data_IF_371601310381
#
_entry.id   IF_371601310381
#
_cell.length_a   1.000
_cell.length_b   1.000
_cell.length_c   1.000
_cell.angle_alpha   90.00
_cell.angle_beta   90.00
_cell.angle_gamma   90.00
#
_symmetry.space_group_name_H-M   'P 1'
#
loop_
_entity.id
_entity.type
_entity.pdbx_description
1 polymer ?
#
# COMPACT_ATOMS: atom_id res chain seq x y z
N UNK A 1 41.20 -92.12 46.24
CA UNK A 1 41.07 -92.39 44.37
C UNK A 1 40.13 -91.62 43.82
N UNK A 2 39.79 -90.45 43.68
CA UNK A 2 40.69 -90.44 42.21
C UNK A 2 38.86 -90.69 41.58
N UNK A 3 38.48 -89.08 40.68
CA UNK A 3 37.47 -89.21 39.80
C UNK A 3 35.73 -89.38 39.88
N UNK A 4 34.68 -88.56 39.31
CA UNK A 4 34.85 -88.15 38.15
C UNK A 4 33.84 -87.18 38.39
N UNK A 5 33.78 -85.58 38.08
CA UNK A 5 32.84 -84.88 38.46
C UNK A 5 31.61 -85.56 37.03
N UNK A 6 30.41 -85.05 36.93
CA UNK A 6 29.69 -84.25 35.56
C UNK A 6 28.60 -83.31 36.30
N UNK A 7 29.04 -82.52 35.28
CA UNK A 7 28.78 -81.18 35.39
C UNK A 7 27.81 -80.91 34.37
N UNK A 8 26.20 -81.03 34.05
CA UNK A 8 25.02 -80.43 33.01
C UNK A 8 24.93 -79.08 32.89
N UNK A 9 25.61 -78.10 32.50
CA UNK A 9 25.36 -77.02 32.15
C UNK A 9 24.08 -76.26 30.78
N UNK A 10 23.44 -75.95 31.97
CA UNK A 10 22.00 -75.28 31.01
C UNK A 10 22.36 -74.11 30.58
N UNK A 11 22.56 -73.75 29.55
CA UNK A 11 22.81 -71.92 29.00
C UNK A 11 21.48 -71.64 28.97
N UNK A 12 21.41 -70.91 30.11
CA UNK A 12 20.27 -69.80 29.76
C UNK A 12 21.30 -68.72 29.36
N UNK A 13 20.30 -68.48 27.81
CA UNK A 13 20.77 -67.40 27.10
C UNK A 13 20.00 -66.30 27.18
N UNK A 14 20.71 -65.02 28.11
CA UNK A 14 20.28 -63.85 28.52
C UNK A 14 19.90 -62.83 27.32
N UNK A 15 18.88 -62.58 26.51
CA UNK A 15 18.99 -61.29 25.64
C UNK A 15 18.89 -60.28 26.37
N UNK A 16 19.88 -60.03 26.86
CA UNK A 16 19.97 -58.05 26.94
C UNK A 16 19.32 -57.11 25.86
N UNK A 17 18.39 -56.91 25.97
CA UNK A 17 17.68 -56.18 25.15
C UNK A 17 18.14 -54.60 25.64
N UNK A 18 19.09 -54.05 24.69
CA UNK A 18 19.70 -52.63 24.99
C UNK A 18 18.55 -51.77 24.43
N UNK A 19 17.85 -50.85 25.19
CA UNK A 19 17.43 -49.96 24.87
C UNK A 19 18.06 -48.64 24.56
N UNK A 20 17.48 -48.64 23.19
CA UNK A 20 18.15 -47.18 22.73
C UNK A 20 18.09 -46.06 23.24
N UNK A 21 18.51 -45.22 23.71
CA UNK A 21 18.25 -44.06 23.84
C UNK A 21 17.41 -42.69 23.13
N UNK A 22 16.68 -42.64 23.65
CA UNK A 22 14.91 -41.96 23.09
C UNK A 22 15.89 -40.70 22.28
N UNK A 23 15.92 -40.95 20.84
CA UNK A 23 16.29 -39.89 19.94
C UNK A 23 15.72 -38.36 20.51
N UNK A 24 16.72 -37.36 20.26
CA UNK A 24 16.29 -35.83 20.86
C UNK A 24 15.12 -35.22 20.14
N UNK A 25 14.23 -35.12 20.61
CA UNK A 25 13.05 -34.65 19.84
C UNK A 25 13.47 -33.55 19.33
N UNK A 26 13.61 -33.16 17.78
CA UNK A 26 13.29 -32.13 17.12
C UNK A 26 12.88 -30.61 17.96
N UNK A 27 13.87 -29.90 18.44
CA UNK A 27 13.08 -29.10 19.01
C UNK A 27 12.38 -28.59 17.52
N UNK A 28 11.40 -27.85 17.31
CA UNK A 28 10.26 -27.37 16.83
C UNK A 28 11.25 -25.88 16.39
N UNK A 29 11.73 -25.78 15.02
CA UNK A 29 12.72 -24.95 14.66
C UNK A 29 11.60 -23.23 14.89
N UNK A 30 11.99 -22.81 15.70
CA UNK A 30 11.51 -21.37 16.29
C UNK A 30 11.26 -20.97 15.30
N UNK A 31 9.86 -20.73 14.67
CA UNK A 31 9.29 -19.95 13.40
C UNK A 31 10.21 -18.89 13.24
N UNK A 32 11.13 -18.51 12.56
CA UNK A 32 12.02 -17.77 12.22
C UNK A 32 11.13 -16.41 11.79
N UNK A 33 11.80 -15.26 12.12
CA UNK A 33 10.32 -14.14 12.14
C UNK A 33 10.93 -13.93 9.96
N UNK A 34 9.67 -13.67 9.49
CA UNK A 34 9.91 -13.39 7.90
C UNK A 34 10.31 -11.88 8.22
N UNK A 35 11.19 -11.69 7.63
CA UNK A 35 11.31 -10.43 7.06
C UNK A 35 10.95 -9.77 5.46
N UNK A 36 10.91 -8.87 5.11
CA UNK A 36 10.25 -8.41 3.96
C UNK A 36 9.08 -8.88 3.65
N UNK A 37 7.96 -8.74 4.16
CA UNK A 37 6.60 -10.04 3.99
C UNK A 37 5.90 -9.06 3.39
N UNK A 38 5.48 -9.69 2.76
CA UNK A 38 4.14 -8.93 1.02
C UNK A 38 3.41 -9.76 0.83
N UNK A 39 1.97 -9.42 0.90
CA UNK A 39 0.83 -10.32 0.35
C UNK A 39 0.51 -9.90 -0.97
N UNK A 40 0.76 -10.48 -1.82
CA UNK A 40 0.34 -9.80 -3.71
C UNK A 40 -0.91 -9.59 -3.70
N UNK A 41 -1.55 -9.66 -4.64
CA UNK A 41 -2.96 -9.16 -4.65
C UNK A 41 -3.04 -10.58 -5.73
N UNK A 42 -3.59 -11.46 -5.34
CA UNK A 42 -3.59 -12.96 -6.11
C UNK A 42 -4.92 -13.47 -6.63
N UNK A 43 -5.36 -13.56 -7.65
CA UNK A 43 -6.70 -14.33 -7.46
C UNK A 43 -6.68 -16.05 -8.09
N UNK A 44 -7.61 -16.80 -7.57
CA UNK A 44 -8.66 -16.28 -6.57
C UNK A 44 -7.13 -17.07 -4.94
N UNK A 45 -7.12 -16.53 -4.39
CA UNK A 45 -6.45 -16.58 -2.57
C UNK A 45 -5.61 -15.93 -2.37
N UNK A 46 -5.43 -15.38 -1.01
CA UNK A 46 -3.99 -14.92 -0.38
C UNK A 46 -2.94 -15.82 -0.42
N UNK A 47 -1.77 -14.71 -1.23
CA UNK A 47 -0.42 -16.06 -0.93
C UNK A 47 0.89 -14.85 0.19
N UNK A 48 0.98 -15.50 0.96
CA UNK A 48 2.03 -14.27 2.08
C UNK A 48 3.32 -14.84 1.57
N UNK A 49 4.01 -13.84 1.20
CA UNK A 49 5.72 -14.21 0.78
C UNK A 49 6.75 -13.09 1.72
N UNK A 50 7.84 -14.09 2.26
CA UNK A 50 9.05 -13.40 3.39
C UNK A 50 10.36 -14.38 3.18
N UNK A 51 11.10 -13.67 3.80
CA UNK A 51 12.42 -14.61 3.81
C UNK A 51 12.13 -14.43 5.49
N UNK A 52 13.13 -16.12 5.67
CA UNK A 52 13.61 -16.69 6.49
C UNK A 52 14.96 -17.08 6.30
N UNK A 53 16.28 -16.14 6.81
CA UNK A 53 17.15 -16.02 6.24
C UNK A 53 17.01 -15.64 4.51
N UNK A 54 18.11 -16.76 4.13
CA UNK A 54 18.07 -17.24 2.42
C UNK A 54 17.46 -17.60 2.06
N UNK A 55 16.26 -18.47 2.43
CA UNK A 55 15.01 -19.08 2.21
C UNK A 55 13.76 -17.71 1.98
N UNK A 56 13.06 -18.84 0.77
CA UNK A 56 11.90 -17.77 0.86
C UNK A 56 10.76 -18.88 1.54
N UNK A 57 10.14 -18.26 2.19
CA UNK A 57 8.62 -19.02 2.71
C UNK A 57 7.45 -18.43 2.16
N UNK A 58 7.04 -19.26 1.40
CA UNK A 58 5.25 -18.90 0.89
C UNK A 58 4.32 -19.11 1.83
N UNK A 59 3.23 -18.67 2.25
CA UNK A 59 2.16 -19.22 2.87
C UNK A 59 1.01 -18.51 1.76
N UNK A 60 0.53 -19.96 2.10
CA UNK A 60 -1.59 -19.98 1.38
C UNK A 60 -2.28 -19.94 2.54
N UNK A 61 -3.67 -20.24 2.36
CA UNK A 61 -4.46 -20.19 3.30
C UNK A 61 -3.98 -21.92 4.01
N UNK A 62 -3.43 -23.11 3.35
CA UNK A 62 -3.57 -24.40 3.68
C UNK A 62 -2.33 -24.72 3.71
N UNK A 63 -1.21 -24.35 4.17
CA UNK A 63 0.33 -24.54 3.57
C UNK A 63 0.91 -23.44 3.64
N UNK A 64 2.17 -23.80 4.48
CA UNK A 64 3.35 -23.10 4.13
C UNK A 64 4.36 -23.90 3.75
N UNK A 65 5.02 -23.05 2.55
CA UNK A 65 6.42 -24.02 1.56
C UNK A 65 7.19 -23.16 1.78
N UNK A 66 8.77 -23.67 1.78
CA UNK A 66 10.00 -23.43 2.09
C UNK A 66 10.39 -23.39 0.56
N UNK A 67 11.67 -22.57 -0.10
CA UNK A 67 11.36 -22.16 -1.06
C UNK A 67 12.87 -21.73 -1.50
N UNK A 68 13.67 -22.41 -2.53
CA UNK A 68 15.16 -21.92 -2.65
C UNK A 68 15.20 -21.23 -3.91
N UNK A 69 16.44 -20.45 -4.34
CA UNK A 69 16.10 -19.73 -5.29
C UNK A 69 16.59 -20.46 -6.44
N UNK A 70 16.43 -20.46 -7.61
CA UNK A 70 16.62 -21.39 -8.62
C UNK A 70 16.89 -20.19 -10.14
N UNK A 71 18.38 -20.25 -10.55
CA UNK A 71 18.87 -19.44 -11.23
C UNK A 71 17.96 -19.33 -13.02
N UNK A 72 17.64 -17.86 -13.50
CA UNK A 72 17.04 -17.66 -14.75
C UNK A 72 17.57 -17.00 -15.74
N UNK A 73 17.30 -17.05 -16.43
CA UNK A 73 17.75 -15.56 -17.89
C UNK A 73 17.32 -14.32 -17.15
N UNK A 74 16.17 -14.61 -17.10
CA UNK A 74 15.28 -13.16 -16.71
C UNK A 74 14.08 -13.50 -15.16
N UNK A 75 14.07 -12.53 -14.58
CA UNK A 75 13.13 -12.28 -13.47
C UNK A 75 13.91 -13.20 -11.96
N UNK A 76 13.49 -13.87 -10.77
CA UNK A 76 13.60 -14.08 -10.03
C UNK A 76 12.61 -15.48 -10.07
N UNK A 77 13.38 -16.40 -9.55
CA UNK A 77 12.11 -17.81 -9.75
C UNK A 77 12.55 -18.51 -8.23
N UNK A 78 11.84 -18.85 -7.65
CA UNK A 78 11.87 -19.33 -6.25
C UNK A 78 11.35 -20.64 -6.01
N UNK A 79 11.56 -21.86 -5.93
CA UNK A 79 11.17 -23.38 -6.18
C UNK A 79 11.10 -23.84 -4.75
N UNK A 80 9.37 -24.69 -4.49
CA UNK A 80 9.32 -25.42 -3.34
C UNK A 80 10.44 -26.36 -2.97
N UNK A 81 11.23 -26.51 -1.74
CA UNK A 81 11.72 -27.58 -1.96
C UNK A 81 11.19 -28.98 -1.73
N UNK A 82 10.27 -29.52 -1.38
CA UNK A 82 9.37 -29.93 -1.04
C UNK A 82 8.57 -30.64 -2.33
N UNK A 83 8.24 -29.78 -2.96
CA UNK A 83 7.43 -29.56 -3.78
C UNK A 83 7.38 -28.84 -5.36
N UNK A 84 8.34 -29.51 -6.12
CA UNK A 84 8.85 -28.57 -7.54
C UNK A 84 7.48 -28.01 -8.21
N UNK A 85 6.43 -28.72 -8.25
CA UNK A 85 5.02 -28.15 -9.01
C UNK A 85 4.30 -27.03 -7.72
N UNK A 86 5.27 -26.33 -7.04
CA UNK A 86 5.19 -25.33 -6.37
C UNK A 86 6.26 -24.07 -6.46
N UNK A 87 5.77 -23.03 -7.33
CA UNK A 87 6.74 -21.88 -7.50
C UNK A 87 6.18 -20.31 -7.20
N UNK A 88 7.36 -19.31 -7.12
CA UNK A 88 7.17 -18.27 -6.73
C UNK A 88 8.52 -17.47 -7.85
N UNK A 89 7.57 -17.33 -9.34
CA UNK A 89 8.49 -16.11 -10.34
C UNK A 89 8.24 -14.79 -10.22
N UNK A 90 8.86 -13.84 -10.37
CA UNK A 90 8.87 -12.38 -10.34
C UNK A 90 9.41 -11.54 -11.42
N UNK A 91 9.02 -10.76 -12.17
CA UNK A 91 9.60 -9.85 -12.71
C UNK A 91 8.80 -8.60 -12.97
N UNK A 92 9.70 -7.45 -12.73
CA UNK A 92 8.75 -6.12 -12.97
C UNK A 92 7.34 -5.80 -12.96
N UNK A 93 7.56 -5.84 -11.45
CA UNK A 93 6.38 -5.93 -10.76
C UNK A 93 5.12 -6.80 -10.67
N UNK A 94 5.15 -7.53 -12.16
CA UNK A 94 4.27 -8.90 -12.00
C UNK A 94 5.17 -10.09 -11.49
N UNK A 95 4.18 -10.67 -11.06
CA UNK A 95 4.37 -12.10 -10.24
C UNK A 95 3.83 -13.20 -10.77
N UNK A 96 3.72 -14.50 -10.87
CA UNK A 96 3.71 -15.56 -11.39
C UNK A 96 3.64 -16.70 -9.93
N UNK A 97 2.91 -17.05 -9.14
CA UNK A 97 2.45 -17.91 -8.15
C UNK A 97 2.23 -19.59 -8.76
N UNK A 98 2.95 -20.62 -8.42
CA UNK A 98 2.17 -22.00 -8.78
C UNK A 98 2.09 -22.58 -7.73
N UNK A 99 0.95 -23.32 -7.41
CA UNK A 99 0.87 -23.99 -6.09
C UNK A 99 0.19 -25.74 -6.13
N UNK A 100 1.00 -26.46 -6.06
CA UNK A 100 0.91 -28.06 -6.28
C UNK A 100 0.12 -27.95 -8.12
N UNK A 101 0.90 -27.26 -8.96
CA UNK A 101 0.52 -27.67 -10.37
C UNK A 101 -0.39 -26.91 -10.79
N UNK A 102 -1.16 -25.60 -10.02
CA UNK A 102 -2.24 -24.76 -10.54
C UNK A 102 -1.53 -23.19 -9.99
N UNK A 103 -1.69 -22.72 -11.37
CA UNK A 103 -1.32 -21.69 -11.38
C UNK A 103 -2.33 -20.34 -10.52
N UNK A 104 -1.89 -19.16 -10.47
CA UNK A 104 -2.77 -18.15 -9.80
C UNK A 104 -3.08 -17.38 -10.87
N UNK A 105 -3.95 -16.36 -10.80
CA UNK A 105 -3.70 -15.52 -12.18
C UNK A 105 -2.30 -14.65 -11.98
N UNK A 106 -2.37 -13.94 -12.42
CA UNK A 106 -0.62 -13.23 -12.64
C UNK A 106 -1.23 -12.33 -10.86
N UNK A 107 -0.42 -12.40 -10.17
CA UNK A 107 -0.34 -11.69 -8.98
C UNK A 107 0.40 -9.90 -8.84
N UNK A 108 -0.78 -9.13 -8.39
CA UNK A 108 0.08 -7.51 -8.92
C UNK A 108 0.91 -7.66 -7.35
N UNK A 109 1.83 -7.24 -7.51
CA UNK A 109 2.75 -6.44 -6.48
C UNK A 109 2.25 -5.38 -5.98
N UNK A 110 1.91 -5.20 -4.94
CA UNK A 110 1.51 -3.81 -4.60
C UNK A 110 3.28 -3.20 -3.76
N UNK A 111 3.79 -3.08 -4.78
CA UNK A 111 5.40 -2.38 -4.33
C UNK A 111 4.45 -0.83 -3.50
N UNK A 112 4.91 -0.72 -2.73
CA UNK A 112 5.05 0.52 -2.10
C UNK A 112 5.47 1.75 -2.79
N UNK A 113 4.20 2.76 -3.06
CA UNK A 113 4.56 3.46 -3.86
C UNK A 113 5.34 4.92 -2.95
N UNK A 114 6.68 5.45 -3.86
CA UNK A 114 7.51 6.97 -3.07
C UNK A 114 6.62 7.30 -2.69
N UNK A 115 6.98 7.75 -1.33
CA UNK A 115 6.26 8.74 -0.30
C UNK A 115 6.78 10.02 -0.15
N UNK A 116 5.69 10.89 0.25
CA UNK A 116 6.67 12.01 0.04
C UNK A 116 6.01 13.12 0.83
N UNK A 117 6.29 13.82 2.13
CA UNK A 117 5.62 14.59 3.27
C UNK A 117 6.79 15.81 3.22
N UNK A 118 6.18 17.15 3.43
CA UNK A 118 6.34 17.96 3.65
C UNK A 118 5.97 18.58 4.86
N UNK A 119 6.71 19.65 5.61
CA UNK A 119 5.82 21.00 6.54
C UNK A 119 6.52 22.44 6.79
N UNK A 120 6.15 23.21 6.94
CA UNK A 120 6.39 24.54 6.93
C UNK A 120 7.00 25.33 7.99
N UNK A 121 6.69 24.88 8.66
CA UNK A 121 6.82 25.58 10.18
C UNK A 121 7.36 24.77 11.55
N UNK A 122 8.66 24.28 11.85
CA UNK A 122 10.17 24.74 10.50
C UNK A 122 9.71 24.07 9.87
N UNK A 123 10.56 24.38 8.01
CA UNK A 123 10.06 23.81 6.72
C UNK A 123 10.59 22.24 7.20
N UNK A 124 10.60 21.60 6.78
CA UNK A 124 11.26 20.17 6.12
C UNK A 124 10.65 19.31 5.43
N UNK A 125 11.78 18.30 4.62
CA UNK A 125 11.15 17.15 3.28
C UNK A 125 11.01 16.17 4.18
N UNK A 126 10.70 15.20 3.59
CA UNK A 126 10.74 13.50 3.84
C UNK A 126 10.13 12.96 2.40
N UNK A 127 10.97 11.89 2.22
CA UNK A 127 11.24 11.32 0.60
C UNK A 127 11.70 9.61 1.51
N UNK A 128 10.37 9.15 0.93
CA UNK A 128 10.84 7.41 1.29
C UNK A 128 10.82 6.98 -0.41
N UNK A 129 11.78 5.92 -0.35
CA UNK A 129 11.80 5.45 -1.64
C UNK A 129 11.89 3.73 -1.76
N UNK A 130 11.37 2.80 -2.12
CA UNK A 130 11.45 1.58 -1.77
C UNK A 130 12.34 0.63 -2.53
N UNK A 131 12.44 0.90 -3.51
CA UNK A 131 13.18 0.67 -5.11
C UNK A 131 15.06 1.50 -5.22
N UNK A 132 15.41 2.76 -4.22
CA UNK A 132 16.11 3.37 -4.96
C UNK A 132 17.10 4.03 -3.90
N UNK A 133 17.04 5.06 -3.41
CA UNK A 133 18.30 5.85 -2.65
C UNK A 133 17.73 6.09 -1.04
N UNK A 134 16.64 5.24 -0.42
CA UNK A 134 15.91 4.81 0.59
C UNK A 134 15.37 6.55 1.51
N UNK A 135 14.87 6.08 2.47
CA UNK A 135 14.42 7.58 3.23
C UNK A 135 15.66 8.63 3.32
N UNK A 136 15.34 9.62 2.98
CA UNK A 136 15.52 11.11 3.16
C UNK A 136 14.93 12.01 3.74
N UNK A 137 15.42 12.86 5.21
CA UNK A 137 14.89 13.99 5.45
C UNK A 137 15.65 15.20 5.96
N UNK A 138 15.52 16.17 5.71
CA UNK A 138 16.14 17.63 5.56
C UNK A 138 15.11 18.84 6.00
N UNK A 139 16.12 19.19 7.03
CA UNK A 139 15.05 20.68 7.48
C UNK A 139 15.81 21.39 5.90
N UNK A 140 14.47 22.69 5.78
CA UNK A 140 14.65 23.57 4.98
C UNK A 140 15.64 24.88 5.52
N UNK A 141 16.46 24.81 6.42
CA UNK A 141 17.67 25.51 6.93
C UNK A 141 18.80 24.88 6.61
N UNK A 142 18.88 23.34 6.71
CA UNK A 142 19.89 22.20 6.35
C UNK A 142 20.84 22.15 7.16
N UNK A 143 20.39 22.07 8.53
CA UNK A 143 20.97 21.50 9.63
C UNK A 143 20.87 20.38 10.00
N UNK A 144 19.82 19.70 9.53
CA UNK A 144 19.81 18.23 9.59
C UNK A 144 19.41 17.89 8.03
N UNK A 145 20.06 16.74 7.93
CA UNK A 145 20.26 15.70 6.90
C UNK A 145 20.35 14.48 6.80
N UNK A 146 19.49 13.67 6.97
CA UNK A 146 19.25 12.39 6.77
C UNK A 146 19.41 11.40 5.94
N UNK A 147 20.00 10.56 5.55
CA UNK A 147 19.75 9.40 4.72
C UNK A 147 20.20 8.09 5.02
N UNK A 148 19.38 7.39 4.89
CA UNK A 148 19.19 5.92 4.96
C UNK A 148 18.47 5.00 4.48
N UNK A 149 19.11 3.62 4.11
CA UNK A 149 18.22 2.67 3.62
C UNK A 149 16.72 2.57 4.15
N UNK A 150 15.78 2.23 3.55
CA UNK A 150 14.47 2.62 3.94
C UNK A 150 13.78 1.52 4.85
N UNK A 151 13.55 2.01 6.54
CA UNK A 151 13.40 0.92 7.45
C UNK A 151 12.63 0.16 7.23
N UNK A 152 11.82 -0.74 7.60
CA UNK A 152 10.85 -1.60 8.13
C UNK A 152 10.33 -1.00 8.92
N UNK A 153 8.96 -0.71 7.75
CA UNK A 153 7.43 -0.55 8.51
C UNK A 153 6.92 -1.29 9.15
N UNK A 154 6.67 -0.73 10.77
CA UNK A 154 5.89 -1.14 11.49
C UNK A 154 4.65 -0.68 11.41
N UNK A 155 3.20 -1.38 10.88
CA UNK A 155 2.07 -0.85 10.95
C UNK A 155 1.57 -1.12 11.93
N UNK A 156 0.24 -0.16 12.86
CA UNK A 156 -0.58 -0.64 13.71
C UNK A 156 -1.71 0.71 13.69
N UNK A 157 -2.44 -0.25 13.35
CA UNK A 157 -4.16 0.72 13.03
C UNK A 157 -3.34 1.31 11.64
N UNK A 158 -4.23 2.43 11.54
CA UNK A 158 -4.13 3.47 11.06
C UNK A 158 -3.01 4.34 10.91
N UNK A 159 -1.65 3.46 11.51
CA UNK A 159 -0.27 4.18 11.89
C UNK A 159 0.72 3.50 11.33
N UNK A 160 1.28 4.33 10.43
CA UNK A 160 2.66 3.33 9.88
C UNK A 160 4.17 4.18 10.34
N UNK A 161 4.90 3.44 11.05
CA UNK A 161 6.01 3.56 11.71
C UNK A 161 7.28 3.15 11.18
N UNK A 162 8.28 4.39 10.76
CA UNK A 162 9.48 3.75 10.40
C UNK A 162 10.71 4.18 11.18
N UNK A 163 11.61 3.56 11.42
CA UNK A 163 12.40 3.73 12.77
C UNK A 163 13.76 3.38 12.40
N UNK A 164 14.59 4.51 12.36
CA UNK A 164 16.26 4.40 11.82
C UNK A 164 17.20 5.17 12.77
N UNK A 165 18.64 4.43 12.71
CA UNK A 165 19.78 5.75 13.46
C UNK A 165 20.71 6.37 12.39
N UNK A 166 20.78 7.74 12.23
CA UNK A 166 21.71 8.47 11.32
C UNK A 166 22.78 9.32 12.53
N UNK A 167 23.64 8.31 12.06
CA UNK A 167 24.90 8.97 12.99
C UNK A 167 24.61 8.98 14.50
N UNK A 168 24.43 7.84 15.09
CA UNK A 168 24.08 7.46 16.44
C UNK A 168 22.86 8.22 17.01
N UNK A 169 22.03 8.95 15.80
CA UNK A 169 21.30 9.53 16.46
C UNK A 169 19.44 9.26 15.64
N UNK A 170 18.32 8.75 16.70
CA UNK A 170 17.34 8.24 16.45
C UNK A 170 16.49 9.36 15.79
N UNK A 171 16.06 8.57 14.42
CA UNK A 171 15.13 8.98 13.29
C UNK A 171 14.25 8.26 13.34
N UNK A 172 12.67 8.87 13.75
CA UNK A 172 11.45 8.40 13.95
C UNK A 172 10.32 8.96 12.89
N UNK A 173 9.88 8.41 11.53
CA UNK A 173 8.77 8.57 10.80
C UNK A 173 7.82 8.03 11.60
N UNK A 174 6.47 9.08 11.84
CA UNK A 174 5.11 8.28 12.31
C UNK A 174 4.04 8.61 11.19
N UNK A 175 3.42 8.00 9.97
CA UNK A 175 2.96 8.33 9.05
C UNK A 175 1.47 7.98 9.58
N UNK A 176 0.04 8.50 9.63
CA UNK A 176 -0.96 8.23 10.20
C UNK A 176 -2.27 9.21 9.16
N UNK A 177 -3.13 8.14 9.14
CA UNK A 177 -4.00 7.86 7.90
C UNK A 177 -4.92 8.79 8.91
N UNK A 178 -4.86 10.19 8.56
CA UNK A 178 -5.38 11.43 8.80
C UNK A 178 -4.98 12.68 7.85
N UNK A 179 -6.73 13.14 7.59
CA UNK A 179 -6.67 13.96 7.08
C UNK A 179 -5.29 15.24 6.94
N UNK A 180 -4.60 15.90 6.24
CA UNK A 180 -3.47 16.87 7.19
C UNK A 180 -3.87 18.22 5.90
N UNK A 181 -4.23 19.45 6.58
CA UNK A 181 -4.50 20.54 5.82
C UNK A 181 -2.75 21.26 5.84
N UNK A 182 -2.35 21.48 4.64
CA UNK A 182 -1.40 22.18 4.74
C UNK A 182 -1.22 23.73 4.84
N UNK A 183 -0.28 24.09 6.12
CA UNK A 183 -0.49 25.44 6.66
C UNK A 183 -0.31 26.77 5.69
N UNK A 184 0.28 26.02 4.80
CA UNK A 184 0.95 27.52 3.50
C UNK A 184 -0.30 27.80 2.51
N UNK A 185 -0.91 26.41 1.86
CA UNK A 185 -1.73 26.47 0.77
C UNK A 185 -3.20 25.79 1.29
N UNK A 186 -3.38 25.44 2.10
CA UNK A 186 -4.56 25.06 2.57
C UNK A 186 -4.80 23.44 1.87
N UNK A 187 -3.96 23.31 0.92
CA UNK A 187 -4.49 21.96 0.04
C UNK A 187 -4.49 20.18 1.09
N UNK A 188 -5.81 19.95 1.45
CA UNK A 188 -5.80 18.17 1.69
C UNK A 188 -5.24 17.50 1.13
N UNK A 189 -4.27 16.91 2.31
CA UNK A 189 -3.12 15.53 2.07
C UNK A 189 -4.04 14.15 2.80
N UNK A 190 -3.83 13.25 2.18
CA UNK A 190 -4.56 12.07 2.84
C UNK A 190 -3.54 11.57 4.60
N UNK A 191 -2.30 12.28 4.91
CA UNK A 191 -1.79 11.84 5.90
C UNK A 191 -1.38 12.98 7.00
N UNK A 192 -1.30 12.77 7.86
CA UNK A 192 -0.52 13.74 9.02
C UNK A 192 0.85 12.87 9.40
N UNK A 193 2.08 13.47 9.09
CA UNK A 193 3.08 12.86 9.53
C UNK A 193 4.00 13.40 10.45
N UNK A 194 4.92 12.64 11.43
CA UNK A 194 5.57 13.10 11.99
C UNK A 194 6.87 12.48 12.22
N UNK A 195 7.80 13.51 12.42
CA UNK A 195 9.58 13.39 12.09
C UNK A 195 9.57 13.42 13.39
N UNK A 196 10.35 12.68 13.89
CA UNK A 196 11.81 13.10 15.88
C UNK A 196 12.91 12.45 15.00
N UNK A 197 13.44 13.43 15.53
CA UNK A 197 15.17 13.23 14.80
C UNK A 197 15.91 13.71 16.58
N UNK A 198 16.39 12.74 17.26
CA UNK A 198 16.51 13.01 18.46
C UNK A 198 15.72 13.36 19.52
N UNK A 199 15.57 14.83 20.13
CA UNK A 199 15.02 15.74 20.60
C UNK A 199 13.66 16.21 19.90
N UNK A 200 14.09 16.67 18.84
CA UNK A 200 13.06 17.88 17.68
C UNK A 200 11.96 17.01 16.84
N UNK A 201 11.04 17.41 17.07
CA UNK A 201 10.23 17.15 16.33
C UNK A 201 9.01 17.87 15.15
N UNK A 202 9.02 17.24 14.15
CA UNK A 202 8.81 17.93 13.40
C UNK A 202 7.03 17.27 12.13
N UNK A 203 6.39 18.44 12.05
CA UNK A 203 5.02 17.73 11.83
C UNK A 203 4.36 18.51 10.45
N UNK A 204 3.69 17.90 9.26
CA UNK A 204 3.00 18.36 8.12
C UNK A 204 2.43 17.08 7.48
N UNK A 205 2.07 17.54 6.50
CA UNK A 205 1.33 16.95 5.43
C UNK A 205 1.97 15.61 4.70
N UNK A 206 1.57 14.54 4.06
CA UNK A 206 2.25 13.54 3.59
C UNK A 206 1.06 12.92 2.34
N UNK A 207 1.85 11.92 1.39
CA UNK A 207 1.10 11.39 0.54
C UNK A 207 0.64 12.29 -0.83
N UNK A 208 -0.45 11.42 -1.52
CA UNK A 208 -0.89 12.29 -2.91
C UNK A 208 -1.91 12.67 -2.77
N UNK A 209 -2.12 14.15 -3.02
CA UNK A 209 -3.62 14.29 -2.68
C UNK A 209 -4.91 14.07 -3.71
N UNK A 210 -4.11 13.55 -4.61
CA UNK A 210 -5.18 12.97 -5.81
C UNK A 210 -5.68 11.32 -4.83
N UNK A 211 -5.43 10.59 -3.74
CA UNK A 211 -5.77 10.01 -3.24
C UNK A 211 -7.12 9.98 -2.78
N UNK A 212 -6.69 11.30 -2.05
CA UNK A 212 -8.34 11.60 -1.57
C UNK A 212 -9.42 12.13 -2.44
N UNK A 213 -9.32 12.26 -3.84
CA UNK A 213 -10.31 12.18 -4.71
C UNK A 213 -10.69 10.77 -5.38
N UNK A 214 -9.80 10.08 -5.32
CA UNK A 214 -9.69 8.46 -5.98
C UNK A 214 -10.46 7.62 -5.50
N UNK A 215 -10.57 6.72 -5.95
CA UNK A 215 -11.72 5.23 -5.52
C UNK A 215 -12.57 5.25 -5.37
N UNK A 216 -13.77 5.85 -6.13
CA UNK A 216 -15.37 5.73 -5.93
C UNK A 216 -15.58 7.31 -6.37
N UNK A 217 -16.50 7.29 -7.00
CA UNK A 217 -17.83 7.99 -7.48
C UNK A 217 -18.14 9.21 -6.51
N UNK A 218 -18.02 10.33 -7.31
CA UNK A 218 -18.31 11.38 -6.14
C UNK A 218 -20.23 11.73 -6.36
N UNK A 219 -21.21 12.16 -5.99
CA UNK A 219 -22.63 12.50 -6.49
C UNK A 219 -22.76 13.73 -6.11
N UNK A 220 -22.72 14.96 -6.82
CA UNK A 220 -22.76 15.90 -6.46
C UNK A 220 -24.30 16.57 -6.45
N UNK A 221 -24.49 17.31 -5.04
CA UNK A 221 -25.39 17.93 -4.30
C UNK A 221 -25.93 19.44 -4.60
N UNK A 222 -24.75 19.99 -4.71
CA UNK A 222 -25.11 21.39 -5.22
C UNK A 222 -24.24 21.92 -6.12
N UNK A 223 -24.70 22.73 -6.48
CA UNK A 223 -23.68 23.57 -7.95
C UNK A 223 -24.09 25.49 -7.99
N UNK A 224 -22.96 25.61 -7.16
CA UNK A 224 -23.06 27.14 -6.95
C UNK A 224 -24.13 27.68 -5.95
N UNK A 225 -24.51 26.66 -5.06
CA UNK A 225 -25.79 27.22 -4.14
C UNK A 225 -27.17 26.87 -4.59
N UNK A 226 -27.54 26.33 -5.65
CA UNK A 226 -28.33 26.46 -6.77
C UNK A 226 -29.22 24.70 -6.39
N UNK A 227 -28.78 24.02 -5.58
CA UNK A 227 -28.82 22.82 -5.44
C UNK A 227 -29.10 22.11 -6.88
N UNK A 228 -29.56 20.73 -7.16
CA UNK A 228 -30.09 20.30 -8.31
C UNK A 228 -31.38 20.00 -8.78
N UNK A 229 -31.86 19.89 -10.00
CA UNK A 229 -32.84 19.79 -10.60
C UNK A 229 -33.50 17.92 -9.87
N UNK A 230 -34.83 17.84 -9.48
CA UNK A 230 -35.03 16.51 -9.00
C UNK A 230 -34.90 15.47 -9.92
N UNK A 231 -34.39 14.23 -9.65
CA UNK A 231 -34.05 13.08 -10.97
C UNK A 231 -32.95 13.73 -11.71
N UNK A 232 -32.20 14.55 -11.60
CA UNK A 232 -30.62 14.57 -12.14
C UNK A 232 -29.78 13.79 -11.27
N UNK A 233 -28.84 13.49 -12.50
CA UNK A 233 -27.70 13.09 -11.78
C UNK A 233 -26.38 13.27 -12.79
N UNK A 234 -25.76 14.20 -11.25
CA UNK A 234 -24.46 14.47 -11.88
C UNK A 234 -23.05 13.83 -10.84
N UNK A 235 -22.22 13.04 -11.46
CA UNK A 235 -21.48 12.61 -10.76
C UNK A 235 -19.64 12.77 -11.25
N UNK A 236 -19.26 12.60 -10.48
CA UNK A 236 -17.65 13.06 -10.81
C UNK A 236 -16.25 11.84 -10.11
N UNK A 237 -15.97 10.94 -11.41
CA UNK A 237 -15.10 10.01 -11.07
C UNK A 237 -13.40 10.54 -11.30
N UNK A 238 -12.43 10.85 -10.59
CA UNK A 238 -11.13 10.87 -10.29
C UNK A 238 -10.10 9.35 -10.73
N UNK A 239 -9.85 9.23 -11.60
CA UNK A 239 -9.08 7.65 -11.98
C UNK A 239 -7.55 8.33 -11.79
N UNK A 240 -6.71 6.88 -11.39
CA UNK A 240 -5.73 6.46 -10.96
C UNK A 240 -4.99 7.29 -12.02
N UNK A 241 -5.33 6.95 -13.10
CA UNK A 241 -4.69 7.43 -14.59
C UNK A 241 -4.95 9.04 -15.00
N UNK A 242 -5.13 9.96 -14.11
CA UNK A 242 -5.16 11.28 -13.90
C UNK A 242 -6.92 11.41 -15.30
N UNK A 243 -7.52 10.16 -15.44
CA UNK A 243 -8.50 10.78 -15.53
C UNK A 243 -9.92 11.37 -15.08
N UNK A 244 -10.19 12.11 -15.87
CA UNK A 244 -12.05 13.05 -15.51
C UNK A 244 -13.17 12.37 -16.18
N UNK A 245 -13.94 11.98 -15.01
CA UNK A 245 -14.83 11.14 -16.02
C UNK A 245 -16.31 11.10 -15.59
N UNK A 246 -17.55 11.30 -15.76
CA UNK A 246 -19.00 11.03 -14.66
C UNK A 246 -20.30 11.99 -15.93
N UNK A 247 -21.11 11.51 -14.85
CA UNK A 247 -22.54 12.28 -15.67
C UNK A 247 -22.44 13.83 -15.27
N UNK A 248 -23.09 14.67 -16.50
CA UNK A 248 -23.19 16.09 -16.12
C UNK A 248 -24.61 16.25 -16.07
N UNK A 249 -25.53 16.05 -15.62
CA UNK A 249 -27.12 15.89 -15.54
C UNK A 249 -27.44 14.79 -17.05
N UNK A 250 -27.52 15.62 -18.11
CA UNK A 250 -27.83 15.25 -19.52
C UNK A 250 -27.32 14.34 -19.74
N UNK A 251 -25.75 14.61 -20.22
CA UNK A 251 -24.62 13.91 -20.65
C UNK A 251 -23.55 13.51 -20.21
N UNK A 252 -22.75 12.23 -19.99
CA UNK A 252 -21.59 11.96 -19.97
C UNK A 252 -20.35 12.96 -20.61
N UNK A 253 -19.45 13.06 -19.65
CA UNK A 253 -18.13 13.57 -20.22
C UNK A 253 -16.95 12.99 -19.60
N UNK A 254 -15.76 13.48 -20.53
CA UNK A 254 -14.33 13.13 -19.87
C UNK A 254 -13.36 13.78 -20.09
N UNK A 255 -12.43 14.20 -19.46
CA UNK A 255 -11.54 15.18 -19.73
C UNK A 255 -9.89 14.54 -18.92
N UNK A 256 -9.20 15.46 -18.39
CA UNK A 256 -8.26 14.90 -17.22
C UNK A 256 -8.15 15.77 -16.02
N UNK A 257 -7.77 15.47 -15.29
CA UNK A 257 -7.31 16.63 -14.11
C UNK A 257 -5.90 16.59 -13.60
N UNK A 258 -5.06 17.70 -13.47
CA UNK A 258 -4.24 17.40 -12.25
C UNK A 258 -4.11 18.02 -11.39
N UNK A 259 -3.40 17.60 -10.09
CA UNK A 259 -2.55 18.17 -8.83
C UNK A 259 -0.90 18.72 -8.98
N UNK A 260 -0.86 19.92 -9.20
CA UNK A 260 0.40 20.50 -9.00
C UNK A 260 0.41 21.78 -7.85
N UNK A 261 1.46 22.06 -7.88
CA UNK A 261 1.91 22.99 -6.94
C UNK A 261 0.79 23.66 -6.09
N UNK A 262 0.35 22.93 -5.60
CA UNK A 262 -0.80 23.26 -4.57
C UNK A 262 -2.44 23.61 -5.26
N UNK A 263 -2.43 23.39 -6.79
CA UNK A 263 -3.64 24.08 -7.34
C UNK A 263 -4.21 22.23 -7.69
N UNK A 264 -5.74 22.39 -8.03
CA UNK A 264 -6.42 21.37 -9.06
C UNK A 264 -6.59 21.73 -10.42
N UNK A 265 -6.41 21.48 -11.36
CA UNK A 265 -6.64 21.97 -12.54
C UNK A 265 -7.58 21.00 -13.21
N UNK A 266 -8.56 21.13 -13.95
CA UNK A 266 -9.24 20.63 -14.83
C UNK A 266 -9.77 20.40 -15.91
N UNK A 267 -9.06 20.30 -17.30
CA UNK A 267 -9.18 20.56 -18.61
C UNK A 267 -10.10 19.12 -18.98
N UNK A 268 -11.51 20.02 -19.74
CA UNK A 268 -12.36 18.91 -19.78
C UNK A 268 -12.49 18.91 -20.99
N UNK A 269 -12.37 17.53 -21.56
CA UNK A 269 -11.82 17.06 -23.07
C UNK A 269 -13.39 16.82 -23.63
N UNK A 270 -14.46 16.57 -23.77
CA UNK A 270 -15.52 15.77 -24.57
C UNK A 270 -16.85 15.50 -23.65
N UNK A 271 -17.85 15.83 -24.57
CA UNK A 271 -19.46 15.43 -23.77
C UNK A 271 -20.00 14.50 -25.01
N UNK A 272 -21.00 13.83 -24.75
CA UNK A 272 -21.85 13.51 -25.51
C UNK A 272 -23.08 14.15 -25.59
N UNK A 273 -23.80 14.49 -26.45
CA UNK A 273 -24.70 14.86 -27.31
C UNK A 273 -26.20 14.42 -27.58
N UNK A 274 -26.85 14.27 -26.12
CA UNK A 274 -28.19 13.66 -25.77
C UNK A 274 -28.91 15.09 -25.76
N UNK A 275 -30.08 14.81 -26.09
CA UNK A 275 -31.21 16.06 -26.32
C UNK A 275 -32.05 15.96 -24.72
N UNK A 276 -31.57 16.26 -23.81
CA UNK A 276 -32.90 16.31 -23.03
C UNK A 276 -33.82 17.36 -22.56
N UNK A 277 -34.32 17.47 -21.45
CA UNK A 277 -35.21 18.76 -21.47
C UNK A 277 -34.32 20.41 -21.18
N UNK A 278 -34.62 21.47 -21.70
CA UNK A 278 -34.11 22.42 -21.60
C UNK A 278 -33.30 22.63 -19.94
N UNK A 279 -34.20 22.34 -18.86
CA UNK A 279 -33.52 22.78 -17.61
C UNK A 279 -32.51 21.85 -16.91
N UNK A 280 -32.39 20.75 -17.59
CA UNK A 280 -31.43 19.86 -17.26
C UNK A 280 -29.99 19.99 -18.25
N UNK A 281 -30.18 20.19 -19.70
CA UNK A 281 -29.80 21.02 -20.51
C UNK A 281 -28.65 22.27 -19.66
N UNK A 282 -29.57 23.07 -19.09
CA UNK A 282 -28.71 23.87 -18.86
C UNK A 282 -27.91 24.01 -17.55
N UNK A 283 -28.03 23.25 -16.74
CA UNK A 283 -27.29 22.44 -15.32
C UNK A 283 -26.43 22.32 -15.81
N UNK A 284 -26.48 21.35 -17.28
CA UNK A 284 -25.13 20.62 -17.12
C UNK A 284 -24.21 21.42 -18.10
N UNK A 285 -24.46 22.45 -18.48
CA UNK A 285 -23.62 23.63 -19.26
C UNK A 285 -23.19 24.59 -18.18
N UNK A 286 -23.63 25.09 -16.49
CA UNK A 286 -22.82 25.78 -15.73
C UNK A 286 -22.61 24.86 -15.01
N UNK A 287 -22.89 23.42 -14.83
CA UNK A 287 -21.92 22.29 -13.93
C UNK A 287 -20.89 22.35 -14.59
N UNK A 288 -20.28 22.43 -16.31
CA UNK A 288 -19.25 21.89 -16.82
C UNK A 288 -18.28 22.88 -16.83
N UNK A 289 -18.88 23.99 -16.52
CA UNK A 289 -18.34 25.41 -16.94
C UNK A 289 -17.61 25.59 -15.38
N UNK A 290 -18.38 25.42 -14.30
CA UNK A 290 -17.86 25.65 -13.14
C UNK A 290 -16.89 24.86 -12.55
N UNK A 291 -17.13 23.74 -13.36
CA UNK A 291 -15.66 22.19 -13.04
C UNK A 291 -14.48 22.42 -13.53
N UNK A 292 -14.28 23.62 -15.03
CA UNK A 292 -13.39 23.81 -15.48
C UNK A 292 -12.33 24.96 -14.76
N UNK A 293 -13.09 25.68 -14.17
CA UNK A 293 -12.96 27.01 -13.45
C UNK A 293 -12.43 26.44 -11.98
N UNK A 294 -12.85 25.58 -11.25
CA UNK A 294 -11.94 25.14 -10.12
C UNK A 294 -10.64 25.02 -10.22
N UNK A 295 -10.19 25.31 -8.98
CA UNK A 295 -8.62 25.62 -8.80
C UNK A 295 -8.50 24.89 -7.22
N UNK A 296 -8.97 24.68 -6.63
CA UNK A 296 -8.91 23.91 -4.98
C UNK A 296 -9.82 22.60 -4.60
N UNK A 297 -9.61 21.97 -3.72
CA UNK A 297 -10.16 20.61 -3.47
C UNK A 297 -10.42 21.16 -1.64
N UNK A 298 -11.25 21.20 -1.19
CA UNK A 298 -11.25 21.06 0.21
C UNK A 298 -12.96 19.82 0.72
N UNK A 299 -12.68 19.61 1.80
CA UNK A 299 -13.52 18.31 2.68
C UNK A 299 -13.97 18.98 3.82
N UNK A 300 -15.43 18.82 4.08
CA UNK A 300 -16.02 19.45 5.38
C UNK A 300 -15.92 18.66 6.50
N UNK A 301 -16.48 18.99 7.39
CA UNK A 301 -16.44 18.18 8.69
C UNK A 301 -17.58 16.55 8.36
N UNK A 302 -18.47 16.34 7.39
CA UNK A 302 -19.21 15.26 7.15
C UNK A 302 -18.30 14.73 6.06
N UNK A 303 -17.05 15.26 5.85
CA UNK A 303 -16.65 14.17 4.74
C UNK A 303 -17.27 14.57 3.16
N UNK A 304 -18.22 15.51 3.13
CA UNK A 304 -18.20 16.04 1.53
C UNK A 304 -17.04 16.63 0.83
N UNK A 305 -16.91 16.35 -0.57
CA UNK A 305 -15.89 17.22 -1.17
C UNK A 305 -16.49 18.29 -2.32
N UNK A 306 -15.60 19.53 -1.59
CA UNK A 306 -15.81 21.13 -2.14
C UNK A 306 -15.13 20.97 -2.88
N UNK A 307 -15.29 21.10 -4.36
CA UNK A 307 -14.63 21.76 -4.78
C UNK A 307 -14.90 23.48 -5.38
N UNK A 308 -13.56 23.91 -5.47
CA UNK A 308 -13.82 25.49 -5.41
C UNK A 308 -13.30 26.29 -6.59
N UNK A 309 -14.13 27.21 -7.00
CA UNK A 309 -13.58 28.12 -8.11
C UNK A 309 -12.52 29.37 -7.58
N UNK A 310 -11.98 29.90 -8.87
CA UNK A 310 -11.19 31.19 -8.37
C UNK A 310 -12.20 32.19 -7.88
N UNK A 311 -13.61 32.09 -8.49
CA UNK A 311 -14.57 33.39 -8.31
C UNK A 311 -15.06 32.73 -6.36
N UNK A 312 -14.20 31.88 -5.81
CA UNK A 312 -15.12 31.32 -4.55
C UNK A 312 -16.11 30.59 -5.13
N UNK A 313 -17.05 30.12 -6.00
CA UNK A 313 -17.95 29.12 -6.32
C UNK A 313 -17.82 28.12 -5.91
N UNK A 314 -18.61 27.18 -5.32
CA UNK A 314 -18.78 26.49 -5.01
C UNK A 314 -19.25 24.85 -5.60
N UNK A 315 -18.74 23.43 -5.59
CA UNK A 315 -19.13 22.28 -5.94
C UNK A 315 -19.32 21.38 -4.90
N UNK A 316 -20.50 20.94 -4.30
CA UNK A 316 -20.32 20.04 -3.34
C UNK A 316 -20.56 18.55 -3.57
N UNK A 317 -20.34 17.93 -3.52
CA UNK A 317 -20.39 16.02 -3.56
C UNK A 317 -19.97 15.58 -2.49
N UNK A 318 -21.20 13.97 -2.64
CA UNK A 318 -20.62 13.11 -1.48
C UNK A 318 -20.34 11.56 -2.25
N UNK A 319 -19.18 11.23 -1.34
CA UNK A 319 -19.14 9.60 -2.35
C UNK A 319 -20.20 8.55 -2.09
N UNK A 320 -20.61 7.88 -3.15
CA UNK A 320 -21.37 7.49 -3.57
C UNK A 320 -21.45 6.11 -2.89
#
# INVERSE_FOLDING_TARGET
>A
MILRAGLSLVAILMLSACAAPPSPRATPVADEALTFVTTPDCAPGTVTIGFAGDRMRMTTASRHYTLHETPTAHGMLFVAEDDPHTSFWSEDGSALVMVRGKHYATCRMDRPKPYRASGNEPGWLLDLHFDGPGLRFSTARGDIRVKLPTPEAVRSGTRTRYAGHADGTPLIVDISEQRCLDSMSGMPYPDTVQVRHGDQRFIGCGGDPASLLQGGEWLVEDIAGRGLIDASHVTIDFGEDGRLSGQASCNSYVGGYQIGGETLRIPLAMTTMMHCAPALMQQEEHFLSLLRQVRWFEFDADGALILVTESHERLIARRA
#
